data_IF_476766401122
#
_entry.id   IF_476766401122
#
_cell.length_a   1.000
_cell.length_b   1.000
_cell.length_c   1.000
_cell.angle_alpha   90.00
_cell.angle_beta   90.00
_cell.angle_gamma   90.00
#
_symmetry.space_group_name_H-M   'P 1'
#
loop_
_entity.id
_entity.type
_entity.pdbx_description
1 polymer ?
#
# COMPACT_ATOMS: atom_id res chain seq x y z
N UNK A 1 -61.01 13.11 15.99
CA UNK A 1 -59.88 13.55 14.96
C UNK A 1 -59.01 14.74 14.83
N UNK A 2 -58.94 16.18 15.89
CA UNK A 2 -57.58 16.51 15.63
C UNK A 2 -56.67 15.65 16.95
N UNK A 3 -57.03 14.90 17.57
CA UNK A 3 -55.77 14.38 18.45
C UNK A 3 -55.14 13.34 18.02
N UNK A 4 -55.49 12.45 17.03
CA UNK A 4 -55.13 11.50 15.97
C UNK A 4 -54.16 12.22 15.00
N UNK A 5 -54.79 13.29 14.25
CA UNK A 5 -53.97 14.10 13.33
C UNK A 5 -52.88 14.39 13.98
N UNK A 6 -52.49 15.21 14.82
CA UNK A 6 -51.54 15.60 15.94
C UNK A 6 -50.67 14.32 16.50
N UNK A 7 -51.08 13.07 17.01
CA UNK A 7 -50.37 12.13 17.12
C UNK A 7 -49.26 11.68 15.40
N UNK A 8 -50.33 11.65 14.42
CA UNK A 8 -49.55 11.18 13.48
C UNK A 8 -48.32 12.07 12.88
N UNK A 9 -48.62 12.98 12.71
CA UNK A 9 -47.90 14.21 12.36
C UNK A 9 -46.35 14.40 13.40
N UNK A 10 -46.85 13.95 14.74
CA UNK A 10 -45.59 13.48 15.49
C UNK A 10 -44.94 12.70 15.27
N UNK A 11 -45.48 11.71 14.66
CA UNK A 11 -44.74 10.39 14.64
C UNK A 11 -43.63 10.37 13.58
N UNK A 12 -44.88 11.03 11.99
CA UNK A 12 -43.85 11.26 11.30
C UNK A 12 -42.44 12.02 11.38
N UNK A 13 -42.70 12.98 11.97
CA UNK A 13 -41.59 13.79 12.33
C UNK A 13 -40.82 13.31 12.79
N UNK A 14 -40.69 12.58 14.04
CA UNK A 14 -40.16 11.68 15.03
C UNK A 14 -38.79 10.92 13.42
N UNK A 15 -39.72 9.66 12.87
CA UNK A 15 -38.84 9.04 11.72
C UNK A 15 -38.30 9.64 11.01
N UNK A 16 -38.87 11.41 10.25
CA UNK A 16 -37.62 11.94 9.43
C UNK A 16 -36.52 12.25 10.03
N UNK A 17 -36.04 12.31 11.36
CA UNK A 17 -34.97 13.15 11.78
C UNK A 17 -33.88 11.69 12.75
N UNK A 18 -34.79 10.35 12.35
CA UNK A 18 -33.55 9.38 12.84
C UNK A 18 -32.94 8.98 11.06
N UNK A 19 -32.98 9.69 9.87
CA UNK A 19 -32.40 9.17 8.99
C UNK A 19 -31.20 9.92 8.33
N UNK A 20 -30.81 10.60 9.12
CA UNK A 20 -29.40 11.23 8.66
C UNK A 20 -28.33 10.10 8.84
N UNK A 21 -28.05 9.11 9.72
CA UNK A 21 -27.16 8.14 9.98
C UNK A 21 -27.12 7.24 8.91
N UNK A 22 -27.90 6.80 8.24
CA UNK A 22 -27.84 5.64 7.37
C UNK A 22 -27.64 6.20 5.65
N UNK A 23 -27.89 7.01 5.11
CA UNK A 23 -27.46 7.57 3.96
C UNK A 23 -26.20 8.48 3.84
N UNK A 24 -25.52 8.29 4.66
CA UNK A 24 -23.92 8.19 5.07
C UNK A 24 -23.33 6.92 5.01
N UNK A 25 -23.62 6.19 5.41
CA UNK A 25 -23.26 5.04 5.70
C UNK A 25 -23.28 3.93 3.82
N UNK A 26 -24.30 4.13 3.42
CA UNK A 26 -24.63 4.01 2.04
C UNK A 26 -23.97 4.60 0.77
N UNK A 27 -23.45 5.83 1.50
CA UNK A 27 -22.80 6.93 0.20
C UNK A 27 -21.14 6.37 0.37
N UNK A 28 -20.65 5.66 1.43
CA UNK A 28 -19.39 5.53 1.37
C UNK A 28 -19.31 3.84 0.82
N UNK A 29 -20.39 2.93 0.73
CA UNK A 29 -20.75 2.03 0.18
C UNK A 29 -20.79 2.05 -1.36
N UNK A 30 -21.32 3.05 -2.01
CA UNK A 30 -21.29 3.18 -3.33
C UNK A 30 -20.63 4.37 -3.66
N UNK A 31 -19.76 4.89 -3.31
CA UNK A 31 -18.81 6.17 -4.23
C UNK A 31 -17.74 5.25 -4.40
N UNK A 32 -17.35 4.95 -5.37
CA UNK A 32 -16.22 4.43 -6.16
C UNK A 32 -14.92 5.17 -5.82
N UNK A 33 -13.77 4.51 -5.25
CA UNK A 33 -12.43 5.08 -4.80
C UNK A 33 -12.06 6.26 -5.88
N UNK A 34 -11.69 7.26 -5.95
CA UNK A 34 -11.66 7.74 -7.12
C UNK A 34 -10.23 7.53 -7.36
N UNK A 35 -10.92 6.86 -8.49
CA UNK A 35 -9.55 5.97 -9.98
C UNK A 35 -8.44 7.22 -9.56
N UNK A 36 -6.59 6.68 -9.87
CA UNK A 36 -6.07 7.80 -10.30
C UNK A 36 -5.76 7.07 -11.39
N UNK A 37 -5.31 7.99 -12.54
CA UNK A 37 -4.53 7.40 -13.63
C UNK A 37 -3.04 6.58 -13.00
N UNK A 38 -3.10 5.97 -13.55
CA UNK A 38 -1.62 5.38 -13.65
C UNK A 38 -0.49 6.04 -13.39
N UNK A 39 0.05 6.02 -13.15
CA UNK A 39 1.61 7.17 -13.37
C UNK A 39 2.51 6.75 -14.26
N UNK A 40 2.54 5.09 -14.38
CA UNK A 40 3.03 4.30 -15.09
C UNK A 40 2.57 2.86 -15.72
N UNK A 41 2.51 2.28 -17.08
CA UNK A 41 2.09 1.01 -17.08
C UNK A 41 3.35 0.04 -17.82
N UNK A 42 3.09 -0.74 -16.53
CA UNK A 42 4.11 -2.15 -15.84
C UNK A 42 4.09 -3.08 -17.45
N UNK A 43 5.19 -3.14 -17.67
CA UNK A 43 5.34 -4.52 -18.82
C UNK A 43 5.24 -5.69 -17.97
N UNK A 44 4.65 -6.29 -18.91
CA UNK A 44 3.79 -7.75 -18.38
C UNK A 44 5.24 -9.00 -18.55
N UNK A 45 6.02 -9.01 -17.92
CA UNK A 45 7.52 -9.31 -17.89
C UNK A 45 7.43 -10.51 -16.16
N UNK A 46 8.39 -11.17 -16.15
CA UNK A 46 8.67 -11.77 -14.83
C UNK A 46 9.07 -10.84 -13.94
N UNK A 47 8.14 -10.48 -12.93
CA UNK A 47 8.96 -9.51 -11.88
C UNK A 47 8.65 -9.83 -10.80
N UNK A 48 9.40 -8.86 -9.76
CA UNK A 48 10.07 -9.36 -8.55
C UNK A 48 9.37 -7.93 -7.95
N UNK A 49 8.88 -8.07 -6.59
CA UNK A 49 8.39 -7.07 -6.20
C UNK A 49 9.55 -7.02 -4.53
N UNK A 50 10.66 -6.29 -4.69
CA UNK A 50 11.39 -5.75 -3.67
C UNK A 50 11.80 -4.54 -2.60
N UNK A 51 11.26 -4.86 -1.67
CA UNK A 51 11.20 -3.96 -0.60
C UNK A 51 12.35 -3.93 0.68
N UNK A 52 13.05 -2.32 0.57
CA UNK A 52 14.19 -2.30 1.19
C UNK A 52 14.01 -1.45 1.96
N UNK A 53 14.82 -1.69 3.10
CA UNK A 53 14.84 -0.65 4.36
C UNK A 53 16.10 -0.43 5.22
N UNK A 54 17.23 0.21 4.38
CA UNK A 54 18.09 0.78 4.48
C UNK A 54 18.63 1.50 5.60
N UNK A 55 17.55 2.49 6.11
CA UNK A 55 17.39 3.35 7.19
C UNK A 55 17.14 2.03 8.87
N UNK A 56 16.80 0.73 8.16
CA UNK A 56 16.16 0.36 9.21
C UNK A 56 14.95 1.00 9.97
N UNK A 57 14.07 1.40 9.00
CA UNK A 57 12.17 2.34 9.86
C UNK A 57 11.65 1.47 10.13
N UNK A 58 11.41 0.55 9.44
CA UNK A 58 10.72 -0.75 9.60
C UNK A 58 10.87 -1.61 10.87
N UNK A 59 9.76 -1.52 12.03
CA UNK A 59 10.03 -2.78 12.98
C UNK A 59 8.60 -3.47 13.56
N UNK A 60 8.49 -4.09 13.29
CA UNK A 60 9.21 -5.67 13.19
C UNK A 60 9.96 -5.74 11.49
N UNK A 61 10.93 -6.19 11.47
CA UNK A 61 11.70 -6.63 10.50
C UNK A 61 11.03 -7.45 8.81
N UNK A 62 9.50 -8.07 9.87
CA UNK A 62 9.10 -9.13 8.38
C UNK A 62 7.86 -8.31 7.92
N UNK A 63 7.81 -6.56 8.57
CA UNK A 63 6.85 -5.30 7.41
C UNK A 63 7.05 -5.70 6.07
N UNK A 64 8.83 -5.79 5.83
CA UNK A 64 9.35 -5.34 4.79
C UNK A 64 8.42 -6.87 3.72
N UNK A 65 8.20 -7.70 3.90
CA UNK A 65 7.79 -9.33 3.51
C UNK A 65 6.52 -8.80 3.23
N UNK A 66 5.79 -8.25 4.08
CA UNK A 66 4.48 -8.56 3.77
C UNK A 66 4.05 -7.43 2.99
N UNK A 67 4.82 -6.63 2.82
CA UNK A 67 4.16 -5.12 2.14
C UNK A 67 4.21 -5.74 0.53
N UNK A 68 5.61 -6.11 0.62
CA UNK A 68 6.14 -7.25 -0.79
C UNK A 68 5.38 -7.87 -1.55
N UNK A 69 4.54 -8.88 -0.74
CA UNK A 69 3.93 -10.04 -0.83
C UNK A 69 2.63 -9.35 -1.10
N UNK A 70 1.81 -8.30 -0.42
CA UNK A 70 0.65 -7.36 -0.62
C UNK A 70 0.86 -6.61 -1.66
N UNK A 71 1.97 -6.27 -2.02
CA UNK A 71 1.73 -5.22 -3.77
C UNK A 71 1.45 -6.33 -4.65
N UNK A 72 2.60 -7.65 -4.56
CA UNK A 72 2.20 -8.90 -5.08
C UNK A 72 0.99 -9.04 -5.26
N UNK A 73 0.29 -9.83 -4.28
CA UNK A 73 -0.83 -10.02 -4.63
C UNK A 73 -1.57 -9.36 -5.59
N UNK A 74 -1.96 -7.64 -5.22
CA UNK A 74 -2.85 -6.99 -5.77
C UNK A 74 -2.50 -6.64 -6.90
N UNK A 75 -0.80 -6.53 -7.52
CA UNK A 75 -1.09 -6.39 -9.29
C UNK A 75 -1.14 -7.77 -9.85
N UNK A 76 -1.24 -8.73 -9.11
CA UNK A 76 -1.96 -10.46 -10.18
C UNK A 76 -3.54 -10.23 -9.57
N UNK A 77 -3.60 -9.92 -8.68
CA UNK A 77 -5.83 -10.09 -8.58
C UNK A 77 -6.45 -8.65 -9.54
N UNK A 78 -5.00 -7.64 -9.95
CA UNK A 78 -5.69 -6.60 -11.05
C UNK A 78 -5.31 -6.90 -12.44
N UNK A 79 -4.95 -7.98 -12.22
CA UNK A 79 -4.71 -8.38 -13.91
C UNK A 79 -3.35 -7.60 -14.28
N UNK A 80 -2.52 -6.97 -13.42
CA UNK A 80 -1.81 -6.15 -14.03
C UNK A 80 -0.26 -6.96 -14.74
N UNK A 81 -0.07 -7.99 -13.91
CA UNK A 81 0.82 -9.25 -14.02
C UNK A 81 0.57 -10.20 -14.19
N UNK A 82 1.06 -11.32 -15.21
CA UNK A 82 0.61 -12.65 -15.14
C UNK A 82 1.71 -13.29 -14.56
N UNK A 83 3.19 -13.12 -14.60
CA UNK A 83 4.44 -13.75 -14.33
C UNK A 83 4.64 -13.01 -12.89
N UNK A 84 5.00 -13.36 -11.51
CA UNK A 84 5.69 -12.84 -10.40
C UNK A 84 6.71 -13.71 -9.99
N UNK A 85 8.10 -13.23 -9.28
CA UNK A 85 8.99 -13.94 -8.30
C UNK A 85 8.31 -13.88 -6.90
N UNK A 86 8.73 -14.83 -6.26
CA UNK A 86 8.10 -15.09 -4.39
C UNK A 86 9.36 -13.79 -3.79
N UNK A 87 8.53 -12.31 -3.77
CA UNK A 87 9.16 -11.50 -2.88
C UNK A 87 9.92 -12.45 -1.30
N UNK A 88 10.23 -13.53 -1.37
CA UNK A 88 10.88 -13.90 -0.33
C UNK A 88 12.18 -14.26 -0.84
N UNK A 89 12.28 -14.97 -2.04
CA UNK A 89 13.18 -14.86 -2.79
C UNK A 89 14.62 -13.92 -2.76
N UNK A 90 13.98 -12.89 -3.02
CA UNK A 90 14.74 -11.68 -3.57
C UNK A 90 15.15 -10.97 -2.02
N UNK A 91 14.62 -10.93 -1.31
CA UNK A 91 14.77 -10.91 0.39
C UNK A 91 15.79 -11.64 0.66
N UNK A 92 15.69 -13.16 0.39
CA UNK A 92 16.50 -14.17 0.94
C UNK A 92 18.29 -13.90 0.58
N UNK A 93 18.40 -13.60 -0.40
CA UNK A 93 19.52 -13.64 -1.82
C UNK A 93 19.79 -12.08 -1.05
N UNK A 94 18.97 -10.48 -0.61
CA UNK A 94 19.75 -9.84 -0.44
C UNK A 94 20.48 -9.88 1.44
N UNK A 95 19.41 -10.01 1.98
CA UNK A 95 19.69 -10.72 2.94
C UNK A 95 21.65 -11.96 3.27
N UNK A 96 21.17 -12.79 2.35
CA UNK A 96 22.81 -13.36 2.95
C UNK A 96 23.97 -12.62 1.84
N UNK A 97 23.85 -11.82 1.11
CA UNK A 97 24.73 -10.57 0.56
C UNK A 97 25.05 -9.48 1.72
N UNK A 98 24.11 -8.89 2.38
CA UNK A 98 24.25 -8.19 3.35
C UNK A 98 25.10 -8.61 4.33
N UNK A 99 24.93 -10.23 4.96
CA UNK A 99 25.79 -10.17 5.69
C UNK A 99 27.15 -10.65 5.29
N UNK A 100 27.48 -10.29 4.14
CA UNK A 100 28.89 -10.70 3.75
C UNK A 100 29.75 -9.48 3.38
N UNK A 101 28.64 -8.21 3.68
CA UNK A 101 29.09 -7.13 3.44
C UNK A 101 29.04 -6.82 1.93
N UNK A 102 28.77 -7.20 1.14
CA UNK A 102 28.47 -7.61 0.03
C UNK A 102 27.82 -7.25 -0.72
N UNK A 103 27.08 -6.11 -0.74
CA UNK A 103 25.50 -5.59 -1.23
C UNK A 103 25.17 -5.57 -2.70
N UNK A 104 24.13 -6.33 -2.85
CA UNK A 104 23.97 -6.89 -4.36
C UNK A 104 23.43 -5.34 -5.01
N UNK A 105 23.47 -4.72 -6.12
CA UNK A 105 22.57 -3.97 -6.87
C UNK A 105 21.41 -4.70 -7.17
N UNK A 106 20.63 -3.67 -7.19
CA UNK A 106 18.67 -3.91 -7.61
C UNK A 106 18.74 -5.16 -8.74
N UNK A 107 19.68 -4.63 -9.83
CA UNK A 107 19.38 -5.58 -10.88
C UNK A 107 20.36 -6.77 -10.94
N UNK A 108 21.21 -7.11 -9.98
CA UNK A 108 21.76 -8.38 -10.22
C UNK A 108 21.02 -9.12 -9.30
N UNK A 109 20.38 -8.32 -7.42
CA UNK A 109 18.95 -8.71 -7.08
C UNK A 109 17.99 -9.77 -8.18
N UNK A 110 17.94 -8.93 -8.72
CA UNK A 110 16.78 -8.96 -9.82
C UNK A 110 16.86 -10.60 -10.81
N UNK A 111 17.83 -10.10 -11.18
CA UNK A 111 18.81 -11.49 -11.85
C UNK A 111 19.44 -12.88 -11.26
N UNK A 112 19.60 -12.43 -9.96
CA UNK A 112 19.82 -14.05 -9.03
C UNK A 112 18.44 -14.74 -8.36
N UNK A 113 17.58 -14.25 -8.55
CA UNK A 113 15.78 -14.56 -8.36
C UNK A 113 15.21 -14.54 -9.80
N UNK A 114 15.68 -14.30 -11.17
CA UNK A 114 15.31 -15.12 -12.57
C UNK A 114 14.30 -13.91 -12.20
N UNK A 115 14.50 -12.83 -12.44
CA UNK A 115 13.47 -11.82 -12.69
C UNK A 115 13.62 -10.71 -13.85
N UNK A 116 12.83 -10.47 -14.89
CA UNK A 116 12.89 -9.28 -15.99
C UNK A 116 12.65 -7.95 -15.55
N UNK A 117 12.09 -7.90 -14.31
CA UNK A 117 11.54 -6.55 -13.82
C UNK A 117 12.14 -6.69 -12.11
N UNK A 118 12.60 -5.76 -11.71
CA UNK A 118 11.73 -5.25 -10.36
C UNK A 118 11.90 -4.04 -9.97
N UNK A 119 10.34 -4.18 -9.51
CA UNK A 119 9.32 -3.19 -8.55
C UNK A 119 10.86 -2.84 -7.34
N UNK A 120 11.06 -1.65 -7.43
CA UNK A 120 11.78 -1.62 -6.22
C UNK A 120 11.13 -0.28 -5.07
N UNK A 121 10.88 -0.83 -3.84
CA UNK A 121 10.22 -0.01 -2.89
C UNK A 121 11.61 0.49 -1.71
N UNK A 122 11.76 1.70 -1.91
CA UNK A 122 12.54 1.98 -0.58
C UNK A 122 12.41 2.89 0.46
N UNK A 123 11.97 1.98 1.59
CA UNK A 123 11.24 2.90 2.62
C UNK A 123 11.60 3.97 3.16
N UNK A 124 11.20 5.48 3.67
CA UNK A 124 11.84 6.31 3.97
C UNK A 124 11.13 6.79 5.81
N UNK A 125 10.03 6.13 5.83
CA UNK A 125 9.63 6.40 7.20
C UNK A 125 8.64 5.44 7.67
N UNK A 126 8.52 4.97 8.42
CA UNK A 126 6.85 3.74 9.32
C UNK A 126 7.39 4.31 10.59
N UNK A 127 5.92 4.96 10.69
CA UNK A 127 5.86 4.87 12.33
C UNK A 127 4.41 4.61 12.94
N UNK A 128 4.33 4.42 13.59
CA UNK A 128 2.56 4.69 14.64
C UNK A 128 2.17 6.27 15.29
N UNK A 129 3.11 6.47 15.40
CA UNK A 129 3.11 7.74 16.53
C UNK A 129 4.56 8.83 16.16
N UNK A 130 3.87 9.82 16.20
CA UNK A 130 5.49 10.67 16.19
C UNK A 130 6.03 11.44 17.85
N UNK A 131 5.04 11.17 19.06
CA UNK A 131 6.01 11.81 20.09
C UNK A 131 5.48 10.21 20.90
N UNK A 132 5.26 9.09 20.85
CA UNK A 132 5.13 8.11 21.45
C UNK A 132 3.79 7.61 22.18
N UNK A 133 3.16 8.85 21.84
CA UNK A 133 1.23 8.76 22.64
C UNK A 133 0.37 9.07 22.05
N UNK A 134 0.91 9.56 21.01
CA UNK A 134 -0.71 10.26 20.29
C UNK A 134 -0.54 9.58 19.10
N UNK A 135 -1.31 8.43 18.54
CA UNK A 135 -1.78 7.87 17.23
C UNK A 135 -1.43 8.65 16.39
N UNK A 136 -0.57 8.58 15.74
CA UNK A 136 -0.61 9.08 14.03
C UNK A 136 0.33 8.40 13.13
N UNK A 137 0.03 7.33 12.48
CA UNK A 137 0.37 6.79 11.80
C UNK A 137 0.60 7.42 10.16
N UNK A 138 2.23 6.64 9.74
CA UNK A 138 2.72 7.83 8.66
C UNK A 138 3.20 6.81 8.15
N UNK A 139 3.60 6.62 6.94
CA UNK A 139 4.17 5.45 6.00
C UNK A 139 4.91 6.72 4.80
N UNK A 140 6.17 6.88 4.19
CA UNK A 140 6.56 7.33 2.99
C UNK A 140 7.76 6.13 2.43
N UNK A 141 7.52 6.33 1.36
CA UNK A 141 8.45 5.31 0.21
C UNK A 141 8.96 5.82 -0.78
N UNK A 142 9.74 5.95 -1.58
CA UNK A 142 10.21 5.80 -2.97
C UNK A 142 10.16 4.07 -3.55
N UNK A 143 9.55 4.50 -5.41
CA UNK A 143 9.45 3.57 -6.01
C UNK A 143 10.10 3.84 -7.21
N UNK A 144 10.48 3.36 -7.65
CA UNK A 144 11.52 2.53 -9.07
C UNK A 144 10.91 0.96 -10.39
N UNK A 145 11.01 1.72 -11.10
CA UNK A 145 10.92 0.30 -11.63
C UNK A 145 12.17 0.20 -12.06
N UNK A 146 12.86 -1.28 -12.31
CA UNK A 146 14.22 -1.82 -13.19
C UNK A 146 14.18 -2.66 -13.85
N UNK A 147 14.86 -2.40 -15.23
CA UNK A 147 15.07 -3.39 -15.83
C UNK A 147 16.35 -3.94 -15.58
N UNK A 148 16.23 -5.07 -15.70
CA UNK A 148 17.29 -5.98 -15.09
C UNK A 148 18.15 -6.81 -16.01
N UNK A 149 17.73 -6.52 -17.53
CA UNK A 149 18.63 -6.78 -18.62
C UNK A 149 19.30 -5.84 -18.57
N UNK A 150 18.49 -4.30 -19.23
CA UNK A 150 18.89 -3.35 -19.45
C UNK A 150 19.91 -2.82 -18.45
N UNK A 151 20.05 -3.72 -16.88
CA UNK A 151 20.27 -2.22 -15.73
C UNK A 151 19.80 -0.74 -16.01
N UNK A 152 18.26 -0.69 -16.33
CA UNK A 152 18.15 0.25 -16.75
C UNK A 152 16.64 0.74 -15.64
N UNK A 153 16.31 2.11 -15.66
CA UNK A 153 15.51 2.32 -14.88
C UNK A 153 14.91 2.71 -15.60
N UNK A 154 13.02 1.97 -15.65
CA UNK A 154 11.81 2.07 -16.30
C UNK A 154 11.21 3.12 -15.96
N UNK A 155 11.14 3.50 -14.72
CA UNK A 155 10.37 4.26 -14.05
C UNK A 155 11.08 4.72 -12.53
N UNK A 156 10.54 6.07 -11.93
CA UNK A 156 10.31 7.61 -12.87
C UNK A 156 11.21 7.21 -13.84
N UNK A 157 11.70 8.21 -15.17
CA UNK A 157 11.98 8.60 -16.16
C UNK A 157 12.48 10.00 -16.27
N UNK A 158 12.11 10.56 -15.90
CA UNK A 158 12.58 12.15 -15.41
C UNK A 158 12.95 12.63 -13.86
N UNK A 159 12.42 11.85 -13.12
CA UNK A 159 13.21 12.48 -11.93
C UNK A 159 13.81 10.96 -11.13
N UNK A 160 14.41 10.95 -9.59
CA UNK A 160 15.64 9.71 -9.11
C UNK A 160 14.17 8.68 -8.81
N UNK A 161 13.10 8.94 -8.37
CA UNK A 161 12.72 8.52 -7.61
C UNK A 161 10.82 8.84 -7.41
N UNK A 162 10.20 7.74 -7.70
CA UNK A 162 8.33 8.39 -7.52
C UNK A 162 8.29 8.55 -5.96
N UNK A 163 8.12 9.29 -5.51
CA UNK A 163 7.73 9.32 -3.91
C UNK A 163 6.30 9.18 -3.52
N UNK A 164 6.27 8.10 -2.66
CA UNK A 164 4.65 7.87 -1.72
C UNK A 164 4.95 8.13 -0.91
N UNK A 165 3.79 9.08 -0.08
CA UNK A 165 3.21 9.05 1.17
C UNK A 165 1.83 8.91 1.77
N UNK A 166 1.58 8.19 2.57
CA UNK A 166 0.73 7.95 3.10
C UNK A 166 0.71 8.22 4.91
N UNK A 167 -0.66 8.90 5.39
CA UNK A 167 -0.94 9.49 6.76
C UNK A 167 -2.69 9.32 6.72
N UNK A 168 -2.75 8.45 7.95
CA UNK A 168 -3.91 8.21 8.75
C UNK A 168 -4.32 9.31 9.96
N UNK A 169 -4.57 9.96 8.92
CA UNK A 169 -5.17 10.96 10.03
C UNK A 169 -6.64 10.59 11.10
N UNK A 170 -7.20 9.85 11.04
CA UNK A 170 -7.82 9.07 11.76
C UNK A 170 -7.63 7.61 12.26
N UNK A 171 -7.31 6.99 13.50
CA UNK A 171 -7.57 5.43 13.21
C UNK A 171 -8.90 5.51 13.76
N UNK A 172 -9.74 4.82 13.76
CA UNK A 172 -11.08 4.27 14.68
C UNK A 172 -10.61 3.43 15.43
N UNK A 173 -9.98 3.62 16.67
CA UNK A 173 -9.39 2.09 17.36
C UNK A 173 -10.92 1.22 17.25
N UNK A 174 -11.51 1.57 17.14
CA UNK A 174 -12.45 0.01 17.38
C UNK A 174 -11.88 -0.93 15.94
N UNK A 175 -11.58 -0.29 14.87
CA UNK A 175 -11.30 -1.33 13.83
C UNK A 175 -9.82 -1.94 13.90
N UNK A 176 -9.52 -1.53 15.00
CA UNK A 176 -7.98 -2.21 15.23
C UNK A 176 -8.04 -4.03 16.05
N UNK A 177 -9.54 -3.86 16.17
CA UNK A 177 -9.90 -5.02 17.24
C UNK A 177 -10.50 -6.26 16.91
N UNK A 178 -10.61 -5.96 15.19
CA UNK A 178 -11.28 -6.69 13.88
C UNK A 178 -10.41 -7.72 13.10
N UNK A 179 -8.70 -7.44 13.24
CA UNK A 179 -8.08 -8.13 12.15
C UNK A 179 -7.48 -9.78 12.64
#
# INVERSE_FOLDING_TARGET
MRTVVATIVLFVACCVLSSCNIVAGVSYAVTPDPSQDAAYILPDRRTVVFVDDRRNVMHPTRLRRVIAERVTRDLLSQEILTTVVSPRDVLRVSAANDRHNDPLSVAELGRAVDASVVIYIEMGAFGLTSDGQTANPRASCTVRVIDVDQRSRLFPTDVAAHSIFTTLERIDPHRIESG
#
